data_IF_578568211310
#
_entry.id   IF_578568211310
#
_cell.length_a   1.000
_cell.length_b   1.000
_cell.length_c   1.000
_cell.angle_alpha   90.00
_cell.angle_beta   90.00
_cell.angle_gamma   90.00
#
_symmetry.space_group_name_H-M   'P 1'
#
loop_
_entity.id
_entity.type
_entity.pdbx_description
1 polymer ?
#
# COMPACT_ATOMS: atom_id res chain seq x y z
N UNK A 1 -25.72 30.93 3.80
CA UNK A 1 -24.61 30.41 4.23
C UNK A 1 -24.10 29.35 3.71
N UNK A 2 -23.73 28.97 2.23
CA UNK A 2 -23.41 27.60 1.78
C UNK A 2 -21.99 27.14 2.41
N UNK A 3 -21.93 25.75 3.43
CA UNK A 3 -21.12 25.35 3.68
C UNK A 3 -19.96 24.73 2.86
N UNK A 4 -19.27 25.32 2.48
CA UNK A 4 -18.49 24.68 1.18
C UNK A 4 -17.34 23.78 1.57
N UNK A 5 -17.87 22.38 0.90
CA UNK A 5 -17.88 21.23 1.35
C UNK A 5 -16.22 21.19 1.16
N UNK A 6 -15.38 20.70 2.19
CA UNK A 6 -13.97 20.65 2.09
C UNK A 6 -13.54 19.87 0.61
N UNK A 7 -13.72 20.07 -0.26
CA UNK A 7 -12.71 19.90 -1.42
C UNK A 7 -11.73 18.61 -1.07
N UNK A 8 -11.46 17.81 -2.06
CA UNK A 8 -10.64 16.70 -1.75
C UNK A 8 -9.33 17.76 -1.61
N UNK A 9 -8.32 17.58 -0.20
CA UNK A 9 -6.72 18.43 -0.77
C UNK A 9 -6.20 17.46 -1.26
N UNK A 10 -5.30 18.18 -2.13
CA UNK A 10 -4.78 17.35 -3.35
C UNK A 10 -3.49 16.28 -2.36
N UNK A 11 -4.28 15.05 -2.44
CA UNK A 11 -3.80 14.40 -1.70
C UNK A 11 -2.73 13.46 -2.34
N UNK A 12 -1.30 14.16 -1.96
CA UNK A 12 -0.51 13.35 -2.51
C UNK A 12 -0.37 11.91 -2.97
N UNK A 13 -0.17 11.51 -3.67
CA UNK A 13 -0.30 9.95 -3.80
C UNK A 13 1.30 9.27 -4.00
N UNK A 14 1.26 8.25 -3.51
CA UNK A 14 2.32 7.51 -3.69
C UNK A 14 2.27 5.75 -4.41
N UNK A 15 3.57 5.58 -4.88
CA UNK A 15 3.23 3.85 -5.76
C UNK A 15 4.34 3.78 -5.11
N UNK A 16 3.98 2.64 -3.73
CA UNK A 16 5.16 1.52 -3.16
C UNK A 16 5.10 0.39 -4.05
N UNK A 17 6.37 0.01 -4.47
CA UNK A 17 6.80 -1.45 -5.09
C UNK A 17 6.80 -2.19 -3.61
N UNK A 18 7.10 -3.52 -3.35
CA UNK A 18 7.10 -4.35 -2.86
C UNK A 18 6.80 -5.47 -3.33
N UNK A 19 8.81 -5.88 -3.81
CA UNK A 19 8.33 -6.94 -4.51
C UNK A 19 7.80 -6.74 -5.58
N UNK A 20 7.42 -7.66 -6.03
CA UNK A 20 6.85 -7.59 -7.45
C UNK A 20 5.12 -6.79 -8.11
N UNK A 21 4.76 -6.21 -6.43
CA UNK A 21 3.45 -5.94 -6.35
C UNK A 21 3.61 -4.34 -5.95
N UNK A 22 2.47 -4.11 -6.88
CA UNK A 22 2.88 -2.20 -6.94
C UNK A 22 1.41 -2.11 -6.01
N UNK A 23 1.07 -0.93 -5.08
CA UNK A 23 0.38 -0.28 -4.06
C UNK A 23 -0.04 0.65 -3.97
N UNK A 24 -1.29 1.63 -4.93
CA UNK A 24 -1.33 2.90 -4.46
C UNK A 24 -1.79 3.45 -3.25
N UNK A 25 -1.10 4.61 -2.64
CA UNK A 25 -1.90 4.78 -1.31
C UNK A 25 -1.36 6.37 -1.27
N UNK A 26 -2.31 7.09 0.00
CA UNK A 26 -1.92 8.40 0.30
C UNK A 26 -0.39 8.48 0.66
N UNK A 27 0.13 9.55 0.67
CA UNK A 27 1.81 9.71 0.57
C UNK A 27 2.21 9.26 2.55
N UNK A 28 1.16 9.83 2.94
CA UNK A 28 1.20 9.85 4.49
C UNK A 28 1.79 7.92 5.20
N UNK A 29 0.21 7.53 4.21
CA UNK A 29 0.56 6.07 4.73
C UNK A 29 1.60 5.20 3.92
N UNK A 30 1.97 5.57 3.07
CA UNK A 30 2.95 4.74 2.13
C UNK A 30 4.21 5.28 3.04
N UNK A 31 4.43 6.44 3.57
CA UNK A 31 5.65 6.53 4.27
C UNK A 31 5.87 5.95 5.42
N UNK A 32 4.35 5.52 6.39
CA UNK A 32 4.12 4.65 7.28
C UNK A 32 4.07 3.13 7.06
N UNK A 33 4.21 2.67 6.12
CA UNK A 33 3.98 1.23 5.27
C UNK A 33 5.85 1.21 5.22
N UNK A 34 6.46 2.14 4.38
CA UNK A 34 7.91 2.10 3.85
C UNK A 34 8.44 2.10 5.33
N UNK A 35 8.21 2.52 6.44
CA UNK A 35 9.18 2.41 7.77
C UNK A 35 8.90 1.35 8.27
N UNK A 36 7.57 1.05 8.27
CA UNK A 36 7.24 -0.45 9.10
C UNK A 36 8.26 -1.67 8.03
N UNK A 37 7.89 -1.87 6.70
CA UNK A 37 8.42 -2.54 6.10
C UNK A 37 10.18 -2.69 6.01
N UNK A 38 10.76 -1.80 6.29
CA UNK A 38 12.53 -1.31 6.53
C UNK A 38 12.91 -2.01 7.62
N UNK A 39 11.98 -2.23 8.59
CA UNK A 39 12.30 -3.63 10.35
C UNK A 39 11.74 -4.57 10.16
N UNK A 40 10.97 -4.95 8.80
CA UNK A 40 10.36 -6.27 8.24
C UNK A 40 11.56 -6.99 7.55
N UNK A 41 11.05 -8.56 8.42
CA UNK A 41 12.21 -9.49 6.97
C UNK A 41 11.12 -10.37 6.79
N UNK A 42 11.23 -10.63 5.22
CA UNK A 42 10.48 -11.32 4.42
C UNK A 42 10.45 -13.04 5.16
N UNK A 43 9.13 -13.54 5.20
CA UNK A 43 8.98 -14.98 5.27
C UNK A 43 8.48 -16.23 4.42
N UNK A 44 9.48 -16.79 4.16
CA UNK A 44 8.22 -18.39 4.06
C UNK A 44 7.86 -19.09 5.31
N UNK A 45 6.63 -19.88 4.35
CA UNK A 45 5.63 -20.91 4.75
C UNK A 45 6.20 -21.94 4.81
N UNK A 46 6.94 -23.08 5.63
CA UNK A 46 6.95 -24.17 5.32
C UNK A 46 6.37 -24.98 5.78
N UNK A 47 5.53 -25.71 5.39
CA UNK A 47 4.40 -26.71 5.93
C UNK A 47 5.10 -27.92 5.58
N UNK A 48 5.99 -28.96 7.20
CA UNK A 48 6.23 -29.75 6.73
C UNK A 48 5.99 -30.70 8.26
N UNK A 49 5.87 -32.15 8.00
CA UNK A 49 5.91 -33.25 8.70
C UNK A 49 5.07 -33.19 9.62
N UNK A 50 3.46 -32.06 9.76
CA UNK A 50 2.22 -31.95 11.03
C UNK A 50 2.96 -30.51 11.51
N UNK A 51 3.81 -30.02 11.70
CA UNK A 51 4.36 -28.55 11.82
C UNK A 51 4.42 -27.44 10.50
N UNK A 52 3.95 -26.22 11.15
CA UNK A 52 4.35 -24.93 10.17
C UNK A 52 5.38 -24.46 11.05
N UNK A 53 6.30 -24.10 9.91
CA UNK A 53 7.40 -23.36 10.11
C UNK A 53 7.94 -21.73 9.10
N UNK A 54 8.26 -20.80 9.80
CA UNK A 54 8.22 -19.86 8.96
C UNK A 54 10.21 -19.70 9.04
N UNK A 55 10.38 -19.14 7.40
CA UNK A 55 12.19 -19.09 7.37
C UNK A 55 11.80 -18.19 7.04
N UNK A 56 12.98 -17.30 7.98
CA UNK A 56 13.40 -16.00 7.54
C UNK A 56 13.63 -15.90 6.56
N UNK A 57 13.65 -15.06 5.56
CA UNK A 57 14.50 -14.50 4.63
C UNK A 57 15.30 -13.77 4.46
N UNK A 58 15.54 -12.80 3.33
CA UNK A 58 15.51 -11.36 3.12
C UNK A 58 14.99 -10.08 3.75
N UNK A 59 15.87 -8.94 3.46
CA UNK A 59 14.77 -7.92 3.55
C UNK A 59 14.43 -7.63 2.10
N UNK A 60 12.57 -7.14 2.10
CA UNK A 60 12.19 -7.14 0.98
C UNK A 60 12.56 -6.36 0.67
N UNK A 61 12.75 -5.80 -0.85
CA UNK A 61 12.90 -5.29 -1.62
C UNK A 61 11.61 -3.44 -2.21
N UNK A 62 12.28 -2.73 -1.46
CA UNK A 62 10.71 -1.59 -1.19
C UNK A 62 11.48 -0.40 -2.45
N UNK A 63 10.45 0.24 -3.02
CA UNK A 63 10.37 1.52 -3.91
C UNK A 63 9.43 2.14 -3.84
N UNK A 64 9.63 3.48 -3.30
CA UNK A 64 8.28 4.79 -3.54
C UNK A 64 8.74 5.85 -4.53
N UNK A 65 7.63 5.84 -5.27
CA UNK A 65 7.69 6.93 -6.35
C UNK A 65 6.61 7.85 -6.19
N UNK A 66 6.43 8.82 -5.64
CA UNK A 66 5.28 10.02 -5.70
C UNK A 66 5.02 10.31 -7.06
N UNK A 67 3.43 10.31 -7.03
CA UNK A 67 2.64 10.06 -7.97
C UNK A 67 2.09 11.45 -7.77
N UNK A 68 1.58 12.37 -9.12
CA UNK A 68 0.07 13.24 -8.70
C UNK A 68 -1.31 12.21 -8.80
N UNK A 69 -1.79 12.98 -7.97
CA UNK A 69 -3.15 12.51 -8.73
C UNK A 69 -4.00 12.00 -9.76
N UNK A 70 -3.61 13.19 -10.31
CA UNK A 70 -3.72 13.91 -11.75
C UNK A 70 -3.18 12.77 -12.88
N UNK A 71 -2.68 11.56 -12.14
CA UNK A 71 -1.77 10.19 -13.13
C UNK A 71 -2.42 8.75 -12.87
N UNK A 72 -3.52 9.21 -11.69
CA UNK A 72 -4.33 8.02 -11.41
C UNK A 72 -5.26 7.70 -12.29
N UNK A 73 -5.16 6.79 -13.24
CA UNK A 73 -6.21 6.56 -14.13
C UNK A 73 -6.76 4.98 -13.58
N UNK A 74 -7.98 5.52 -12.61
CA UNK A 74 -9.05 4.32 -11.92
C UNK A 74 -9.71 3.91 -13.36
N UNK A 75 -9.45 2.49 -13.82
CA UNK A 75 -9.92 1.22 -14.37
C UNK A 75 -11.39 1.71 -14.21
N UNK A 76 -11.87 2.13 -14.93
CA UNK A 76 -13.48 2.78 -14.78
C UNK A 76 -14.76 1.67 -15.40
N UNK A 77 -14.36 0.22 -14.02
CA UNK A 77 -15.71 -0.63 -13.98
C UNK A 77 -15.51 -1.20 -13.02
N UNK A 78 -15.36 -0.49 -11.62
CA UNK A 78 -15.59 -1.08 -10.00
C UNK A 78 -15.89 -0.21 -8.74
N UNK A 79 -16.98 -0.38 -9.00
CA UNK A 79 -17.66 0.61 -7.43
C UNK A 79 -16.51 -0.09 -6.17
N UNK A 80 -16.01 1.19 -5.84
CA UNK A 80 -15.10 0.85 -4.92
C UNK A 80 -16.08 0.48 -3.80
N UNK A 81 -15.53 -0.21 -2.61
CA UNK A 81 -15.89 -1.10 -2.09
C UNK A 81 -17.07 -0.03 -1.19
N UNK A 82 -17.84 -0.89 -0.68
CA UNK A 82 -19.51 -0.37 0.26
C UNK A 82 -18.93 0.11 1.44
N UNK A 83 -18.94 1.35 1.78
CA UNK A 83 -18.59 2.01 3.05
C UNK A 83 -19.43 0.85 4.38
N UNK A 84 -18.56 0.20 5.22
CA UNK A 84 -18.39 -0.16 6.88
C UNK A 84 -19.07 0.50 7.55
N UNK A 85 -20.44 0.39 8.12
CA UNK A 85 -20.67 1.35 9.43
C UNK A 85 -20.43 0.83 10.32
#
# INVERSE_FOLDING_TARGET
>A
MATRAKGPRSRDVACIRIGFEHYLLDADKAMQVLKLMRESIACERHYGGRSMRYIAGAAPELELSMIQASEVVMPSDQLALPDMR
#
